data_IF_652633847241
#
_entry.id   IF_652633847241
#
_cell.length_a   1.000
_cell.length_b   1.000
_cell.length_c   1.000
_cell.angle_alpha   90.00
_cell.angle_beta   90.00
_cell.angle_gamma   90.00
#
_symmetry.space_group_name_H-M   'P 1'
#
loop_
_entity.id
_entity.type
_entity.pdbx_description
1 polymer ?
#
# COMPACT_ATOMS: atom_id res chain seq x y z
N UNK A 1 -22.15 9.19 -13.37
CA UNK A 1 -21.70 8.40 -11.74
C UNK A 1 -20.20 8.92 -12.02
N UNK A 2 -19.85 9.80 -11.57
CA UNK A 2 -18.23 10.49 -11.44
C UNK A 2 -17.59 8.92 -10.34
N UNK A 3 -16.92 7.99 -10.89
CA UNK A 3 -16.48 7.18 -10.57
C UNK A 3 -15.13 8.00 -10.32
N UNK A 4 -14.88 8.57 -9.49
CA UNK A 4 -13.35 9.22 -8.76
C UNK A 4 -12.81 7.95 -8.71
N UNK A 5 -11.41 8.30 -9.04
CA UNK A 5 -10.24 7.24 -9.17
C UNK A 5 -9.99 7.67 -7.83
N UNK A 6 -9.97 6.67 -6.85
CA UNK A 6 -9.44 7.04 -5.25
C UNK A 6 -7.65 7.32 -6.19
N UNK A 7 -7.37 8.19 -5.18
CA UNK A 7 -5.77 9.03 -5.22
C UNK A 7 -5.16 7.89 -5.19
N UNK A 8 -4.64 7.12 -4.57
CA UNK A 8 -3.63 6.41 -4.41
C UNK A 8 -3.90 5.45 -6.25
N UNK A 9 -4.53 5.15 -6.66
CA UNK A 9 -4.17 4.41 -7.37
C UNK A 9 -4.17 5.19 -9.16
N UNK A 10 -2.67 3.99 -9.10
CA UNK A 10 -1.47 4.11 -9.97
C UNK A 10 -0.40 5.38 -9.85
N UNK A 11 -0.70 5.78 -8.43
CA UNK A 11 0.45 6.41 -7.85
C UNK A 11 1.58 5.12 -7.45
N UNK A 12 3.09 5.86 -8.00
CA UNK A 12 4.17 5.60 -7.75
C UNK A 12 5.26 5.02 -6.41
N UNK A 13 5.15 3.95 -6.37
CA UNK A 13 5.25 3.11 -4.93
C UNK A 13 7.05 3.66 -4.69
N UNK A 14 7.53 4.27 -3.59
CA UNK A 14 9.33 4.54 -3.40
C UNK A 14 9.44 3.71 -2.93
N UNK A 15 10.59 3.43 -3.57
CA UNK A 15 11.91 2.34 -3.08
C UNK A 15 12.09 0.84 -3.91
N UNK A 16 10.90 1.18 -5.17
CA UNK A 16 10.26 0.23 -6.23
C UNK A 16 11.04 0.75 -7.55
N UNK A 17 10.83 0.50 -8.59
CA UNK A 17 11.27 0.71 -9.83
C UNK A 17 9.71 1.39 -10.47
N UNK A 18 9.93 2.40 -11.04
CA UNK A 18 8.55 3.14 -11.29
C UNK A 18 7.65 1.85 -12.33
N UNK A 19 7.74 1.05 -12.52
CA UNK A 19 6.94 0.35 -13.15
C UNK A 19 5.91 -0.20 -11.86
N UNK A 20 6.03 -0.19 -10.77
CA UNK A 20 5.04 -0.78 -9.66
C UNK A 20 4.29 0.36 -9.16
N UNK A 21 3.02 0.01 -9.58
CA UNK A 21 1.81 1.05 -9.13
C UNK A 21 1.28 0.53 -8.50
N UNK A 22 0.11 1.63 -7.11
CA UNK A 22 -1.02 1.14 -6.14
C UNK A 22 -1.70 0.84 -7.06
N UNK A 23 -2.30 -0.56 -6.98
CA UNK A 23 -3.62 -1.16 -7.37
C UNK A 23 -4.77 -1.33 -6.47
N UNK A 24 -4.93 -1.21 -5.19
CA UNK A 24 -5.48 -1.46 -4.44
C UNK A 24 -5.16 -0.65 -3.25
N UNK A 25 -6.32 -0.40 -1.75
CA UNK A 25 -6.02 -0.42 -0.62
C UNK A 25 -7.16 -1.16 0.03
N UNK A 26 -7.16 -1.77 1.06
CA UNK A 26 -8.05 -2.28 1.81
C UNK A 26 -7.44 -1.98 3.42
N UNK A 27 -8.84 -1.65 3.99
CA UNK A 27 -8.24 -1.31 5.54
C UNK A 27 -8.78 -2.82 6.06
N UNK A 28 -8.16 -3.35 7.39
CA UNK A 28 -7.87 -4.10 7.64
C UNK A 28 -8.23 -4.13 8.96
N UNK A 29 -8.16 -5.77 9.85
CA UNK A 29 -7.54 -6.20 11.37
C UNK A 29 -7.62 -7.28 11.34
N UNK A 30 -6.86 -7.87 12.10
CA UNK A 30 -7.42 -9.33 12.26
C UNK A 30 -6.98 -9.62 13.59
N UNK A 31 -7.95 -10.81 14.08
CA UNK A 31 -8.28 -10.93 15.57
C UNK A 31 -6.43 -11.79 15.58
N UNK A 32 -5.85 -11.15 15.77
CA UNK A 32 -4.03 -12.18 15.61
C UNK A 32 -3.45 -11.10 16.69
N UNK A 33 -2.41 -11.69 17.37
CA UNK A 33 -1.42 -11.17 18.52
C UNK A 33 -0.39 -10.53 17.85
N UNK A 34 -0.13 -11.01 16.42
CA UNK A 34 0.85 -10.60 15.56
C UNK A 34 1.14 -9.18 15.21
N UNK A 35 2.57 -9.04 15.17
CA UNK A 35 2.69 -7.52 14.92
C UNK A 35 2.81 -7.47 13.11
N UNK A 36 2.80 -6.35 12.53
CA UNK A 36 3.04 -6.43 11.06
C UNK A 36 4.36 -5.26 10.67
N UNK A 37 4.84 -5.19 10.06
CA UNK A 37 5.81 -4.34 9.72
C UNK A 37 5.35 -3.06 8.65
N UNK A 38 4.95 -1.72 9.00
CA UNK A 38 4.70 -1.00 8.23
C UNK A 38 5.91 -0.49 7.00
N UNK A 39 5.29 -0.38 5.67
CA UNK A 39 6.46 -0.56 4.30
C UNK A 39 6.98 0.74 4.71
N UNK A 40 5.61 1.95 5.15
CA UNK A 40 6.36 3.44 4.81
C UNK A 40 7.01 3.78 6.20
N UNK A 41 7.20 3.21 6.91
CA UNK A 41 7.79 4.05 8.42
C UNK A 41 8.78 2.95 8.59
N UNK A 42 8.30 1.68 8.85
CA UNK A 42 9.55 0.47 9.48
C UNK A 42 9.57 0.17 10.36
N UNK A 43 7.91 0.95 11.23
CA UNK A 43 7.43 0.99 12.50
C UNK A 43 6.56 -0.68 12.81
N UNK A 44 6.05 -1.39 13.78
CA UNK A 44 5.12 -2.69 14.17
C UNK A 44 3.92 -1.58 14.17
N UNK A 45 3.30 -2.58 13.36
CA UNK A 45 1.98 -2.34 13.57
C UNK A 45 0.91 -3.68 14.44
N UNK A 46 0.14 -3.63 14.88
CA UNK A 46 -0.53 -4.96 16.11
C UNK A 46 -1.51 -5.15 14.75
N UNK A 47 -1.61 -6.55 14.44
CA UNK A 47 -2.36 -7.04 13.50
C UNK A 47 -4.33 -6.47 13.94
N UNK A 48 -4.18 -6.59 15.16
CA UNK A 48 -5.39 -6.42 15.90
C UNK A 48 -5.65 -4.79 15.25
N UNK A 49 -4.79 -4.21 15.71
CA UNK A 49 -4.96 -2.86 15.05
C UNK A 49 -5.86 -2.44 13.56
N UNK A 50 -6.25 -1.15 13.29
CA UNK A 50 -6.89 -1.07 12.24
C UNK A 50 -5.60 -0.98 11.11
N UNK A 51 -5.37 -1.58 10.28
CA UNK A 51 -4.43 -1.05 8.95
C UNK A 51 -4.67 -0.61 7.54
N UNK A 52 -3.93 -0.83 6.68
CA UNK A 52 -4.26 -0.60 5.50
C UNK A 52 -3.19 -1.64 4.72
N UNK A 53 -4.12 -2.55 3.87
CA UNK A 53 -3.09 -3.81 3.31
C UNK A 53 -2.80 -3.41 1.81
N UNK A 54 -2.03 -2.68 1.25
CA UNK A 54 -1.44 -2.03 0.25
C UNK A 54 -1.45 -3.15 -1.10
N UNK A 55 -2.29 -3.59 -2.43
CA UNK A 55 -1.74 -4.13 -3.37
C UNK A 55 -1.35 -3.23 -4.49
N UNK A 56 -0.13 -3.55 -4.80
CA UNK A 56 0.75 -2.98 -5.54
C UNK A 56 0.82 -3.60 -6.66
N UNK A 57 0.91 -3.13 -8.34
CA UNK A 57 1.14 -3.61 -9.24
C UNK A 57 1.88 -3.81 -10.40
N UNK A 58 2.94 -4.48 -10.85
CA UNK A 58 3.31 -3.94 -12.59
C UNK A 58 3.03 -4.93 -13.20
N UNK A 59 2.78 -4.14 -14.33
CA UNK A 59 2.47 -4.77 -15.55
C UNK A 59 3.37 -5.11 -16.31
N UNK A 60 3.80 -6.52 -16.76
CA UNK A 60 5.23 -6.67 -17.43
C UNK A 60 4.57 -7.44 -19.08
N UNK A 61 5.42 -7.34 -20.10
CA UNK A 61 4.94 -7.69 -21.03
C UNK A 61 4.26 -8.99 -21.11
N UNK A 62 4.25 -9.90 -20.53
CA UNK A 62 3.91 -11.42 -20.79
C UNK A 62 3.21 -11.51 -19.26
N UNK A 63 3.16 -10.84 -18.37
CA UNK A 63 2.71 -11.18 -17.10
C UNK A 63 2.61 -10.03 -16.26
N UNK A 64 1.43 -9.75 -15.56
CA UNK A 64 1.14 -8.65 -14.59
C UNK A 64 1.55 -9.45 -12.80
N UNK A 65 2.50 -8.73 -12.52
CA UNK A 65 3.00 -9.47 -10.82
C UNK A 65 2.02 -8.42 -10.01
N UNK A 66 1.52 -9.14 -8.81
CA UNK A 66 1.26 -7.95 -8.07
C UNK A 66 1.84 -8.37 -6.73
N UNK A 67 1.86 -7.92 -5.62
CA UNK A 67 2.80 -7.29 -4.37
C UNK A 67 1.80 -7.04 -3.27
N UNK A 68 2.01 -7.35 -1.55
CA UNK A 68 1.19 -6.65 -0.98
C UNK A 68 2.09 -6.36 0.37
N UNK A 69 1.84 -5.02 1.30
CA UNK A 69 2.50 -4.72 1.97
C UNK A 69 1.30 -4.01 3.04
N UNK A 70 1.89 -3.71 4.22
CA UNK A 70 1.15 -3.20 5.31
C UNK A 70 1.52 -1.89 5.38
N UNK A 71 0.83 -0.66 5.39
CA UNK A 71 0.94 0.55 6.11
C UNK A 71 -0.42 1.02 7.27
N UNK A 72 0.70 1.80 8.33
CA UNK A 72 -0.59 1.43 9.31
C UNK A 72 -1.75 2.67 8.85
N UNK A 73 -1.97 3.82 8.37
CA UNK A 73 -2.96 4.16 8.16
C UNK A 73 -3.01 5.00 6.59
N UNK A 74 -4.10 5.87 6.63
CA UNK A 74 -3.95 6.48 5.42
C UNK A 74 -3.18 7.68 4.89
N UNK A 75 -3.31 8.23 5.79
CA UNK A 75 -2.08 10.01 6.27
C UNK A 75 -0.58 9.38 6.17
N UNK A 76 0.07 8.19 6.80
CA UNK A 76 0.95 7.88 6.46
C UNK A 76 1.38 7.47 4.80
N UNK A 77 -0.15 6.85 4.04
CA UNK A 77 0.22 6.29 2.51
C UNK A 77 0.31 7.70 2.48
N UNK A 78 -0.35 8.20 2.31
CA UNK A 78 -0.38 9.78 1.62
C UNK A 78 1.14 10.19 1.17
N UNK A 79 1.58 10.58 2.84
CA UNK A 79 2.73 11.40 2.84
C UNK A 79 3.73 10.30 2.05
N UNK A 80 3.74 9.15 2.29
CA UNK A 80 4.47 8.26 1.62
C UNK A 80 4.52 8.23 0.32
N UNK A 81 3.93 8.29 -0.35
CA UNK A 81 3.55 8.03 -2.17
C UNK A 81 3.50 9.88 -2.23
N UNK A 82 3.35 10.99 -1.63
CA UNK A 82 4.11 12.01 -2.02
C UNK A 82 5.22 12.60 -2.11
N UNK A 83 5.95 11.91 -0.94
CA UNK A 83 7.85 12.28 -0.26
C UNK A 83 8.57 11.68 -1.60
N UNK A 84 8.30 10.59 -2.62
CA UNK A 84 9.15 9.81 -3.41
C UNK A 84 10.28 10.79 -3.90
N UNK A 85 11.27 10.59 -3.03
CA UNK A 85 12.88 10.78 -3.03
C UNK A 85 13.49 9.57 -3.71
#
# INVERSE_FOLDING_TARGET
>A
MDSSTPWYRGAAVPGRSDEWTVAAVARRSLVSDETFVCEATGDEVPASSTHLLVTIRRDGRFRTRTKEFVVRDEDTLREWLETGE
#
